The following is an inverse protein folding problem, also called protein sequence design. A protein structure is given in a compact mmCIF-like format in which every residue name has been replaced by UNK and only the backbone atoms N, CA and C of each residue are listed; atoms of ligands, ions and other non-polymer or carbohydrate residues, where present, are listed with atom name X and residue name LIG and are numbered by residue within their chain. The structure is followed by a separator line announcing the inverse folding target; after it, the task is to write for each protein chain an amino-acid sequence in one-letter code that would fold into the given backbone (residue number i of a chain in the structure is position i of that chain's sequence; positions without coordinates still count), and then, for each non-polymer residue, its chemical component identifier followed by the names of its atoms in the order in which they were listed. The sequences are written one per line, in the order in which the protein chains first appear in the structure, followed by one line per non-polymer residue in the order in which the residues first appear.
data_IF_111737553793
#
_entry.id   IF_111737553793
#
_cell.length_a   1.000
_cell.length_b   1.000
_cell.length_c   1.000
_cell.angle_alpha   90.00
_cell.angle_beta   90.00
_cell.angle_gamma   90.00
#
_symmetry.space_group_name_H-M   'P 1'
#
loop_
_entity.id
_entity.type
_entity.pdbx_description
1 polymer ?
#
# COMPACT_ATOMS: atom_id res chain seq x y z
N UNK A 1 67.60 20.35 12.77
CA UNK A 1 66.63 19.16 13.19
C UNK A 1 65.42 19.42 13.79
N UNK A 2 65.41 20.20 15.04
CA UNK A 2 64.03 20.27 15.83
C UNK A 2 63.05 20.39 14.58
N UNK A 3 63.27 21.68 13.66
CA UNK A 3 61.81 21.99 12.63
C UNK A 3 61.61 21.20 11.81
N UNK A 4 62.66 20.19 11.48
CA UNK A 4 62.50 19.02 10.58
C UNK A 4 61.18 18.16 10.59
N UNK A 5 61.52 17.78 11.93
CA UNK A 5 59.99 17.02 12.97
C UNK A 5 59.34 17.85 13.06
N UNK A 6 58.89 18.50 13.18
CA UNK A 6 57.45 19.26 13.64
C UNK A 6 56.72 19.41 12.07
N UNK A 7 57.25 19.67 11.51
CA UNK A 7 56.98 19.73 9.71
C UNK A 7 56.64 18.57 8.91
N UNK A 8 56.98 17.09 10.01
CA UNK A 8 56.88 16.14 9.37
C UNK A 8 55.42 15.84 10.15
N UNK A 9 55.10 16.20 11.85
CA UNK A 9 54.35 15.90 12.63
C UNK A 9 53.04 16.46 11.82
N UNK A 10 53.19 17.68 11.23
CA UNK A 10 52.00 18.38 10.90
C UNK A 10 51.17 18.42 9.80
N UNK A 11 52.13 17.42 8.64
CA UNK A 11 52.01 16.96 7.43
C UNK A 11 51.29 15.39 7.60
N UNK A 12 51.06 14.59 8.87
CA UNK A 12 51.02 13.46 8.93
C UNK A 12 49.40 13.47 10.03
N UNK A 13 48.87 14.75 9.88
CA UNK A 13 47.99 15.31 10.82
C UNK A 13 46.81 15.70 9.37
N UNK A 14 47.10 15.63 8.46
CA UNK A 14 46.46 16.12 7.35
C UNK A 14 45.47 15.15 6.62
N UNK A 15 45.76 14.02 7.15
CA UNK A 15 45.04 13.00 6.25
C UNK A 15 43.75 12.83 7.23
N UNK A 16 43.12 13.47 7.62
CA UNK A 16 41.61 13.18 7.80
C UNK A 16 41.22 12.80 6.90
N UNK A 17 41.01 11.09 6.30
CA UNK A 17 39.73 11.25 5.24
C UNK A 17 38.36 11.81 5.63
N UNK A 18 38.11 12.90 5.11
CA UNK A 18 36.98 13.40 4.94
C UNK A 18 36.31 12.13 3.94
N UNK A 19 35.24 11.22 5.41
CA UNK A 19 34.24 10.34 4.34
C UNK A 19 33.38 11.52 4.45
N UNK A 20 33.15 11.52 3.05
CA UNK A 20 31.86 12.17 2.34
C UNK A 20 31.06 11.66 2.82
N UNK A 21 30.02 12.19 3.39
CA UNK A 21 28.53 11.90 3.85
C UNK A 21 28.04 11.41 2.40
N UNK A 22 28.01 9.73 2.24
CA UNK A 22 27.21 9.74 1.23
C UNK A 22 25.62 9.11 1.83
N UNK A 23 24.91 9.29 1.16
CA UNK A 23 23.57 9.83 2.00
C UNK A 23 22.65 8.49 2.56
N UNK A 24 22.56 9.34 3.64
CA UNK A 24 21.66 8.56 5.25
C UNK A 24 20.01 8.04 4.47
N UNK A 25 20.31 7.19 4.16
CA UNK A 25 19.49 6.08 4.35
C UNK A 25 19.51 5.59 5.57
N UNK A 26 18.75 6.00 6.17
CA UNK A 26 19.08 5.23 7.86
C UNK A 26 19.18 3.59 8.19
N UNK A 27 20.42 3.57 8.50
CA UNK A 27 20.35 2.33 8.28
C UNK A 27 19.51 0.72 8.57
N UNK A 28 18.80 1.45 9.36
CA UNK A 28 17.14 0.68 9.22
C UNK A 28 16.31 0.16 7.89
N UNK A 29 16.47 1.26 7.51
CA UNK A 29 15.62 1.37 5.76
C UNK A 29 16.52 0.41 4.70
N UNK A 30 18.27 1.04 5.18
CA UNK A 30 19.24 -0.11 4.26
C UNK A 30 18.81 -1.40 4.81
N UNK A 31 18.94 -2.15 5.56
CA UNK A 31 18.84 -2.76 6.20
C UNK A 31 17.64 -4.09 6.26
N UNK A 32 16.41 -3.32 5.54
CA UNK A 32 14.96 -4.08 5.51
C UNK A 32 15.04 -4.26 4.32
N UNK A 33 15.44 -3.30 3.08
CA UNK A 33 15.84 -3.69 1.50
C UNK A 33 16.43 -4.60 1.78
N UNK A 34 17.92 -4.57 2.42
CA UNK A 34 18.89 -5.88 2.24
C UNK A 34 18.23 -6.89 2.81
N UNK A 35 17.62 -7.02 3.69
CA UNK A 35 16.89 -8.98 4.10
C UNK A 35 15.58 -8.72 2.98
N UNK A 36 14.64 -7.73 2.26
CA UNK A 36 13.74 -8.30 1.71
C UNK A 36 14.78 -9.00 0.29
N UNK A 37 15.57 -8.16 -0.15
CA UNK A 37 16.73 -9.03 -1.49
C UNK A 37 17.25 -10.34 -1.05
N UNK A 38 17.72 -10.63 0.07
CA UNK A 38 17.92 -11.62 0.11
C UNK A 38 16.89 -13.00 0.51
N UNK A 39 15.57 -12.46 1.55
CA UNK A 39 14.54 -13.37 1.21
C UNK A 39 13.76 -13.45 0.73
N UNK A 40 13.65 -12.82 -0.34
CA UNK A 40 12.87 -13.06 -1.88
C UNK A 40 14.49 -13.32 -3.31
N UNK A 41 15.24 -13.72 -2.88
CA UNK A 41 16.07 -13.59 -3.84
C UNK A 41 15.20 -15.01 -4.79
N UNK A 42 14.55 -15.82 -4.16
CA UNK A 42 13.79 -17.33 -4.87
C UNK A 42 12.82 -17.15 -5.41
N UNK A 43 12.28 -15.54 -5.86
CA UNK A 43 10.42 -15.14 -6.11
C UNK A 43 10.13 -16.08 -7.35
N UNK A 44 8.96 -16.45 -7.58
CA UNK A 44 8.10 -17.15 -9.19
C UNK A 44 7.75 -16.11 -9.51
N UNK A 45 7.76 -16.28 -10.55
CA UNK A 45 6.74 -15.39 -11.59
C UNK A 45 5.01 -15.59 -10.97
N UNK A 46 4.69 -14.26 -10.67
CA UNK A 46 3.36 -14.18 -10.24
C UNK A 46 3.32 -14.35 -9.01
N UNK A 47 4.12 -14.26 -8.16
CA UNK A 47 4.11 -14.52 -6.66
C UNK A 47 4.39 -12.96 -6.18
N UNK A 48 3.64 -12.89 -5.00
CA UNK A 48 4.62 -12.20 -4.13
C UNK A 48 5.30 -12.74 -2.77
N UNK A 49 6.59 -12.15 -2.41
CA UNK A 49 6.92 -12.33 -1.27
C UNK A 49 7.33 -11.54 -0.29
N UNK A 50 6.92 -11.79 1.21
CA UNK A 50 7.33 -11.21 2.55
C UNK A 50 8.68 -10.93 2.37
N UNK A 51 9.27 -9.90 2.37
CA UNK A 51 10.16 -9.53 2.52
C UNK A 51 10.95 -9.13 3.85
N UNK A 52 10.24 -7.88 4.55
CA UNK A 52 11.01 -7.84 6.10
C UNK A 52 9.03 -7.23 6.78
N UNK A 53 8.94 -7.60 7.90
CA UNK A 53 8.10 -6.92 9.30
C UNK A 53 6.69 -6.96 8.63
N UNK A 54 5.84 -6.61 9.58
CA UNK A 54 4.40 -5.54 9.11
C UNK A 54 4.04 -5.49 7.73
N UNK A 55 3.79 -6.70 7.19
CA UNK A 55 3.35 -7.35 5.56
C UNK A 55 2.19 -8.21 5.88
N UNK A 56 0.52 -7.85 5.49
CA UNK A 56 -0.74 -8.45 5.88
C UNK A 56 -1.28 -8.86 4.63
N UNK A 57 -1.89 -9.74 4.31
CA UNK A 57 -2.78 -9.86 3.04
C UNK A 57 -3.61 -10.54 3.65
N UNK A 58 -5.16 -10.10 2.55
CA UNK A 58 -6.55 -10.59 2.52
C UNK A 58 -6.08 -11.66 1.23
N UNK A 59 -6.39 -13.14 1.17
CA UNK A 59 -6.39 -13.44 0.51
C UNK A 59 -7.89 -14.60 -0.19
N UNK A 60 -7.68 -15.12 -1.15
CA UNK A 60 -9.21 -15.34 -1.59
C UNK A 60 -10.24 -14.47 -1.56
N UNK A 61 -9.92 -13.17 -1.07
CA UNK A 61 -11.29 -12.56 -0.20
C UNK A 61 -12.01 -12.40 0.51
N UNK A 62 -11.47 -13.49 1.67
CA UNK A 62 -12.44 -14.07 2.83
C UNK A 62 -10.95 -14.21 4.12
N UNK A 63 -9.76 -14.50 3.38
CA UNK A 63 -9.25 -14.72 4.83
C UNK A 63 -8.82 -13.71 4.62
N UNK A 64 -7.69 -13.35 5.87
CA UNK A 64 -6.44 -12.57 6.32
C UNK A 64 -5.42 -13.64 6.90
N UNK A 65 -4.53 -13.37 5.92
CA UNK A 65 -3.10 -14.18 6.17
C UNK A 65 -2.09 -12.96 6.48
N UNK A 66 -1.68 -13.41 8.17
CA UNK A 66 0.08 -12.93 8.39
C UNK A 66 1.02 -13.77 8.25
N UNK A 67 1.85 -13.33 7.46
CA UNK A 67 3.18 -13.48 7.60
C UNK A 67 3.93 -14.03 8.54
N UNK A 68 4.47 -15.20 8.77
CA UNK A 68 5.01 -15.63 10.20
C UNK A 68 6.63 -15.52 9.74
N UNK A 69 7.20 -15.61 8.27
CA UNK A 69 8.64 -15.54 8.13
C UNK A 69 8.96 -14.77 6.93
N UNK A 70 10.40 -13.97 7.48
CA UNK A 70 10.39 -13.46 5.89
C UNK A 70 11.12 -14.06 4.89
N UNK A 71 10.46 -14.26 3.65
CA UNK A 71 11.00 -15.34 2.03
C UNK A 71 9.40 -16.06 2.53
N UNK A 72 8.74 -15.98 3.46
CA UNK A 72 7.46 -16.65 2.50
C UNK A 72 6.91 -16.06 1.45
N UNK A 73 6.20 -17.06 0.62
CA UNK A 73 5.70 -16.73 -0.57
C UNK A 73 3.91 -16.99 -0.98
N UNK A 74 3.38 -15.91 -1.05
CA UNK A 74 1.85 -16.27 -2.42
C UNK A 74 1.87 -16.24 -3.44
N UNK A 75 0.65 -16.85 -4.23
CA UNK A 75 0.62 -16.44 -5.55
C UNK A 75 -0.08 -15.09 -5.57
N UNK A 76 -0.05 -14.31 -6.88
CA UNK A 76 -0.71 -13.11 -6.95
C UNK A 76 -2.16 -13.09 -7.32
N UNK A 77 -2.56 -14.45 -7.55
CA UNK A 77 -3.93 -14.54 -8.13
C UNK A 77 -4.87 -14.62 -6.77
N UNK A 78 -4.25 -15.06 -5.56
CA UNK A 78 -4.86 -15.20 -4.39
C UNK A 78 -5.11 -13.64 -3.53
N UNK A 79 -4.25 -13.21 -3.95
CA UNK A 79 -3.86 -11.90 -2.98
C UNK A 79 -5.07 -11.04 -3.39
N UNK A 80 -6.34 -10.93 -2.79
CA UNK A 80 -6.89 -9.59 -2.62
C UNK A 80 -6.93 -8.23 -2.63
N UNK A 81 -6.39 -7.85 -1.13
CA UNK A 81 -5.47 -6.97 -0.65
C UNK A 81 -3.78 -7.22 -0.17
N UNK A 82 -3.42 -6.55 -0.35
CA UNK A 82 -1.75 -6.58 0.91
C UNK A 82 -1.56 -5.22 1.47
N UNK A 83 -1.42 -4.91 2.57
CA UNK A 83 -0.74 -3.91 3.43
C UNK A 83 0.36 -3.55 4.02
N UNK A 84 1.28 -3.17 3.94
CA UNK A 84 2.89 -2.57 4.47
C UNK A 84 2.25 -1.54 5.45
N UNK A 85 3.35 -1.57 6.45
CA UNK A 85 3.25 -0.71 7.34
C UNK A 85 4.20 0.63 7.15
N UNK A 86 4.23 1.53 7.51
CA UNK A 86 4.59 2.25 7.43
C UNK A 86 6.29 2.30 8.77
N UNK A 87 7.24 3.30 8.57
CA UNK A 87 8.31 3.03 9.76
C UNK A 87 7.49 3.48 11.00
N UNK A 88 7.46 2.79 11.61
CA UNK A 88 6.96 2.78 13.51
C UNK A 88 8.35 3.50 14.20
N UNK A 89 7.74 3.86 15.43
CA UNK A 89 9.30 4.46 15.87
C UNK A 89 9.75 3.18 16.80
N UNK A 90 9.57 2.07 17.13
CA UNK A 90 9.72 0.92 16.71
C UNK A 90 11.14 0.38 16.02
N UNK A 91 10.95 1.20 15.18
CA UNK A 91 12.17 0.83 13.92
C UNK A 91 11.65 -0.39 12.84
N UNK A 92 10.24 -0.89 13.38
CA UNK A 92 9.76 -1.63 12.20
C UNK A 92 8.95 -0.95 11.43
N UNK A 93 8.40 -2.20 9.77
CA UNK A 93 8.19 -1.45 8.66
C UNK A 93 8.35 -2.06 8.11
N UNK A 94 7.34 -2.42 6.84
CA UNK A 94 7.26 -3.02 5.74
C UNK A 94 7.87 -3.42 4.50
N UNK A 95 7.81 -4.49 3.99
CA UNK A 95 8.80 -4.77 2.38
C UNK A 95 8.40 -5.90 2.43
N UNK A 96 8.01 -5.53 1.01
CA UNK A 96 7.36 -6.48 0.18
C UNK A 96 7.99 -6.61 -1.45
N UNK A 97 8.32 -8.08 -1.94
CA UNK A 97 8.59 -7.78 -3.52
C UNK A 97 7.63 -8.82 -4.34
N UNK A 98 6.98 -8.33 -5.12
CA UNK A 98 6.08 -8.95 -6.12
C UNK A 98 7.05 -9.01 -7.35
N UNK A 99 6.07 -10.46 -8.31
CA UNK A 99 7.07 -10.75 -9.65
C UNK A 99 5.73 -10.51 -10.43
N UNK A 100 5.18 -9.97 -11.43
CA UNK A 100 4.65 -10.15 -12.52
C UNK A 100 4.73 -10.37 -13.63
N UNK A 101 3.93 -11.71 -14.58
CA UNK A 101 4.17 -11.56 -16.30
C UNK A 101 3.53 -11.34 -16.70
N UNK A 102 3.60 -10.26 -17.58
CA UNK A 102 2.66 -9.65 -17.97
C UNK A 102 2.24 -11.03 -19.49
N UNK A 103 1.65 -11.59 -19.42
CA UNK A 103 0.92 -12.50 -20.66
C UNK A 103 1.24 -11.81 -22.29
N UNK A 104 1.85 -10.57 -22.48
CA UNK A 104 2.20 -10.14 -23.69
C UNK A 104 3.94 -10.12 -23.80
N UNK A 105 4.40 -10.20 -22.31
CA UNK A 105 5.91 -10.29 -22.62
C UNK A 105 7.04 -10.77 -21.80
N UNK A 106 7.42 -11.76 -22.36
CA UNK A 106 8.51 -13.10 -22.00
C UNK A 106 8.94 -12.68 -20.50
N UNK A 107 9.55 -11.43 -19.94
CA UNK A 107 9.91 -11.32 -18.73
C UNK A 107 8.97 -10.80 -17.59
N UNK A 108 9.50 -11.00 -16.41
CA UNK A 108 8.51 -10.42 -15.17
C UNK A 108 9.21 -9.30 -14.89
N UNK A 109 8.51 -8.43 -14.40
CA UNK A 109 8.61 -7.25 -13.87
C UNK A 109 8.16 -7.14 -12.44
N UNK A 110 9.57 -7.03 -11.76
CA UNK A 110 9.77 -6.75 -9.97
C UNK A 110 9.40 -5.56 -9.77
N UNK A 111 8.77 -6.04 -8.96
CA UNK A 111 8.28 -4.59 -7.53
C UNK A 111 8.23 -4.88 -6.48
N UNK A 112 9.51 -3.85 -5.83
CA UNK A 112 9.56 -3.37 -4.27
C UNK A 112 8.69 -2.68 -3.94
N UNK A 113 8.10 -2.94 -2.90
CA UNK A 113 7.35 -2.15 -2.33
C UNK A 113 7.53 -2.17 -0.69
N UNK A 114 7.32 -0.76 -0.62
CA UNK A 114 8.05 -0.27 1.00
C UNK A 114 6.94 0.73 1.71
N UNK A 115 7.19 0.60 3.14
CA UNK A 115 5.96 1.83 3.91
C UNK A 115 4.39 1.65 3.77
N UNK A 116 4.07 2.61 3.90
CA UNK A 116 2.71 2.89 3.97
C UNK A 116 2.13 2.70 2.60
N UNK A 117 1.90 1.23 2.01
CA UNK A 117 1.10 0.77 0.70
C UNK A 117 -0.05 -0.18 0.79
N UNK A 118 -1.03 0.18 0.35
CA UNK A 118 -2.14 -0.90 0.15
C UNK A 118 -2.47 -1.25 -1.42
N UNK A 119 -2.60 -2.11 -1.85
CA UNK A 119 -3.01 -2.84 -3.54
C UNK A 119 -3.79 -3.75 -2.66
N UNK A 120 -5.04 -3.40 -4.04
CA UNK A 120 -5.98 -4.30 -3.45
C UNK A 120 -5.95 -4.50 -5.25
N UNK A 121 -6.40 -5.94 -5.31
CA UNK A 121 -7.11 -6.21 -6.72
C UNK A 121 -8.52 -5.33 -7.27
N UNK A 122 -8.22 -5.00 -8.17
CA UNK A 122 -9.11 -4.12 -8.56
C UNK A 122 -9.86 -5.13 -9.94
N UNK A 123 -10.02 -6.18 -10.12
CA UNK A 123 -10.24 -7.30 -11.05
C UNK A 123 -12.29 -7.01 -10.43
N UNK A 124 -13.03 -6.77 -11.65
CA UNK A 124 -14.17 -6.09 -11.33
C UNK A 124 -15.52 -6.92 -11.05
N UNK A 125 -15.38 -7.76 -10.98
CA UNK A 125 -16.31 -8.97 -10.85
C UNK A 125 -16.94 -9.26 -9.39
N UNK A 126 -16.22 -8.06 -8.49
CA UNK A 126 -16.58 -8.34 -6.93
C UNK A 126 -17.68 -6.79 -6.45
N UNK A 127 -18.73 -7.07 -6.98
CA UNK A 127 -19.94 -6.43 -5.88
C UNK A 127 -19.74 -4.61 -6.65
N UNK A 128 -20.64 -3.83 -7.51
CA UNK A 128 -20.76 -3.09 -7.57
C UNK A 128 -22.29 -2.57 -6.89
N UNK A 129 -22.30 -1.51 -6.08
CA UNK A 129 -23.22 -1.19 -4.89
C UNK A 129 -23.28 0.76 -5.76
N UNK A 130 -24.78 0.70 -5.99
CA UNK A 130 -24.80 2.65 -6.23
C UNK A 130 -24.90 2.64 -4.84
N UNK A 131 -24.64 4.11 -5.20
CA UNK A 131 -24.61 5.29 -3.81
C UNK A 131 -24.59 6.38 -4.21
N UNK A 132 -25.39 7.22 -3.55
CA UNK A 132 -25.96 8.78 -4.07
C UNK A 132 -24.92 9.74 -2.55
N UNK A 133 -24.61 10.78 -2.96
CA UNK A 133 -24.34 11.51 -2.18
C UNK A 133 -24.93 12.58 -1.39
N UNK A 134 -24.81 12.28 0.14
CA UNK A 134 -25.39 13.02 0.94
C UNK A 134 -25.95 14.51 0.84
N UNK A 135 -24.41 14.98 0.61
CA UNK A 135 -24.14 16.58 0.34
C UNK A 135 -22.85 16.54 -0.76
N UNK A 136 -22.49 17.92 -0.89
CA UNK A 136 -20.99 18.06 -1.66
C UNK A 136 -20.02 16.95 -0.65
N UNK A 137 -19.63 16.52 -1.61
CA UNK A 137 -18.20 15.65 -0.76
C UNK A 137 -16.85 15.83 -2.17
N UNK A 138 -15.63 15.80 -1.29
CA UNK A 138 -14.68 15.83 -2.24
C UNK A 138 -13.91 14.11 -2.54
N UNK A 139 -14.22 13.80 -3.61
CA UNK A 139 -13.20 12.65 -4.70
C UNK A 139 -11.94 12.98 -4.45
N UNK A 140 -10.91 11.84 -4.07
CA UNK A 140 -9.50 11.88 -3.05
C UNK A 140 -8.96 10.80 -4.04
N UNK A 141 -7.74 11.28 -4.33
CA UNK A 141 -6.83 9.93 -5.20
C UNK A 141 -6.32 9.08 -4.17
N UNK A 142 -6.93 9.30 -2.80
CA UNK A 142 -6.30 7.91 -2.05
C UNK A 142 -7.83 8.27 -0.92
N UNK A 143 -7.55 6.87 -0.19
CA UNK A 143 -8.67 7.02 1.08
C UNK A 143 -8.06 7.54 2.48
N UNK A 144 -8.45 8.75 1.99
CA UNK A 144 -8.30 9.57 3.26
C UNK A 144 -8.07 11.09 3.20
N UNK A 145 -7.81 11.60 4.13
CA UNK A 145 -7.99 13.32 3.96
C UNK A 145 -6.77 13.78 3.88
N UNK A 146 -5.22 13.63 3.50
CA UNK A 146 -4.02 13.65 3.21
C UNK A 146 -3.94 13.54 2.16
N UNK A 147 -4.82 12.79 0.63
CA UNK A 147 -4.87 12.58 -0.55
C UNK A 147 -5.36 13.71 -0.92
N UNK A 148 -4.83 14.15 -2.16
CA UNK A 148 -5.16 15.27 -3.03
C UNK A 148 -6.61 14.62 -3.27
N UNK A 149 -7.49 16.31 -3.55
CA UNK A 149 -8.83 16.21 -4.04
C UNK A 149 -8.37 16.43 -6.09
N UNK A 150 -9.41 14.98 -6.00
CA UNK A 150 -9.46 14.99 -7.84
C UNK A 150 -10.47 15.02 -8.59
N UNK A 151 -11.64 15.07 -7.74
CA UNK A 151 -12.79 15.67 -7.90
C UNK A 151 -14.07 15.88 -6.52
N UNK A 152 -15.44 16.50 -6.98
CA UNK A 152 -16.26 16.45 -6.32
C UNK A 152 -17.41 15.95 -6.69
N UNK A 153 -18.41 15.18 -5.60
CA UNK A 153 -19.59 14.59 -5.99
C UNK A 153 -20.57 15.79 -5.63
N UNK A 154 -21.56 15.78 -6.67
CA UNK A 154 -22.37 17.42 -5.76
C UNK A 154 -23.52 16.22 -5.20
N UNK A 155 -23.90 16.79 -4.19
CA UNK A 155 -25.47 16.42 -3.55
C UNK A 155 -26.38 15.75 -4.44
N UNK A 156 -27.01 14.59 -4.22
CA UNK A 156 -27.58 13.79 -5.00
C UNK A 156 -27.53 13.01 -5.52
N UNK A 157 -26.20 13.40 -6.48
CA UNK A 157 -25.24 12.54 -7.74
C UNK A 157 -24.92 11.32 -7.25
N UNK A 158 -25.54 10.09 -8.07
CA UNK A 158 -25.34 8.56 -7.66
C UNK A 158 -23.98 8.62 -8.84
N UNK A 159 -22.52 7.44 -7.93
CA UNK A 159 -21.92 6.81 -8.70
C UNK A 159 -21.43 5.15 -8.24
N UNK A 160 -21.24 4.25 -8.72
CA UNK A 160 -20.86 2.79 -8.65
C UNK A 160 -19.38 3.29 -7.55
N UNK A 161 -19.82 2.58 -6.22
CA UNK A 161 -19.15 1.63 -5.36
C UNK A 161 -18.91 0.73 -5.87
N UNK A 162 -17.13 0.41 -6.21
CA UNK A 162 -16.62 -1.10 -6.17
C UNK A 162 -15.71 -1.71 -5.50
N UNK A 163 -15.46 -0.83 -4.19
CA UNK A 163 -14.64 -1.64 -3.40
C UNK A 163 -14.21 -0.34 -2.00
N UNK A 164 -14.41 -0.82 -0.50
CA UNK A 164 -14.04 -0.34 0.11
C UNK A 164 -12.11 -0.10 0.63
N UNK A 165 -11.92 0.37 1.81
CA UNK A 165 -10.37 0.53 2.65
C UNK A 165 -11.36 -0.45 3.36
N UNK A 166 -10.05 -1.05 4.35
CA UNK A 166 -10.74 -2.08 5.22
C UNK A 166 -11.16 -1.72 6.68
N UNK A 167 -10.78 -0.47 6.41
CA UNK A 167 -11.49 0.27 7.97
C UNK A 167 -13.17 0.28 7.43
N UNK A 168 -13.30 0.19 6.09
CA UNK A 168 -15.03 1.02 5.29
C UNK A 168 -15.31 2.16 5.66
N UNK A 169 -14.25 3.15 5.99
CA UNK A 169 -14.98 4.55 6.20
C UNK A 169 -14.50 5.20 4.85
N UNK A 170 -13.69 4.60 3.62
CA UNK A 170 -13.87 5.22 2.65
C UNK A 170 -13.96 4.04 1.53
N UNK A 171 -15.01 4.66 0.36
CA UNK A 171 -15.38 3.55 -0.64
C UNK A 171 -14.67 4.10 -2.02
N UNK A 172 -13.74 3.45 -2.36
CA UNK A 172 -13.53 3.54 -3.99
C UNK A 172 -15.08 3.97 -5.25
N UNK A 173 -14.85 4.60 -5.87
CA UNK A 173 -16.02 5.10 -6.84
C UNK A 173 -15.11 5.36 -8.14
N UNK A 174 -16.09 5.15 -9.12
CA UNK A 174 -16.01 5.71 -10.22
C UNK A 174 -16.86 6.06 -10.85
N UNK A 175 -16.42 7.72 -11.28
CA UNK A 175 -17.28 9.05 -11.72
C UNK A 175 -17.50 8.97 -13.09
N UNK A 176 -18.38 10.13 -13.54
CA UNK A 176 -19.07 9.68 -14.65
C UNK A 176 -18.08 9.73 -16.39
N UNK A 177 -16.97 10.36 -15.95
CA UNK A 177 -15.81 10.33 -16.78
C UNK A 177 -15.03 8.85 -16.47
N UNK A 178 -14.80 7.86 -16.08
CA UNK A 178 -14.44 7.13 -15.80
C UNK A 178 -13.19 6.82 -14.91
N UNK A 179 -13.21 7.89 -14.61
CA UNK A 179 -12.04 8.27 -13.40
C UNK A 179 -12.09 7.51 -12.22
N UNK A 180 -11.12 6.94 -11.42
CA UNK A 180 -11.56 6.25 -10.20
C UNK A 180 -10.40 7.36 -9.26
N UNK A 181 -11.75 7.16 -8.18
CA UNK A 181 -11.47 8.27 -6.77
C UNK A 181 -11.90 7.12 -5.48
N UNK A 182 -11.47 7.95 -4.71
CA UNK A 182 -12.26 7.19 -2.87
C UNK A 182 -12.82 8.75 -2.62
N UNK A 183 -13.78 8.19 -1.70
CA UNK A 183 -15.04 9.09 -1.04
C UNK A 183 -15.18 8.68 0.13
N UNK A 184 -15.62 9.46 1.03
CA UNK A 184 -15.76 8.82 2.78
C UNK A 184 -17.02 8.28 2.60
N UNK A 185 -17.12 7.66 3.11
CA UNK A 185 -18.51 6.16 3.13
C UNK A 185 -19.71 7.35 4.45
N UNK A 186 -18.86 8.20 5.12
CA UNK A 186 -20.01 8.87 6.17
C UNK A 186 -20.99 9.89 4.62
N UNK A 187 -20.43 10.63 3.82
CA UNK A 187 -20.66 11.11 3.05
C UNK A 187 -21.84 10.65 1.93
N UNK A 188 -21.74 9.23 1.79
CA UNK A 188 -22.61 8.68 0.99
C UNK A 188 -23.64 7.99 1.59
N UNK A 189 -24.97 7.67 0.91
CA UNK A 189 -25.77 6.49 1.03
C UNK A 189 -25.76 5.58 0.18
N UNK A 190 -26.61 4.22 0.58
CA UNK A 190 -26.44 3.24 -0.59
C UNK A 190 -28.10 3.13 -1.07
N UNK A 191 -28.06 2.86 -2.52
CA UNK A 191 -29.38 2.84 -2.57
C UNK A 191 -29.65 1.46 -2.63
N UNK A 192 -30.43 1.38 -1.80
CA UNK A 192 -31.87 0.39 -1.82
C UNK A 192 -32.99 0.61 -1.01
N UNK A 193 -34.05 -0.17 -1.52
CA UNK A 193 -35.57 0.43 -1.11
C UNK A 193 -35.74 -0.22 0.06
N UNK A 194 -36.10 0.30 1.27
CA UNK A 194 -36.79 -0.45 2.75
C UNK A 194 -37.69 -1.27 1.95
N UNK A 195 -38.36 -0.73 0.99
CA UNK A 195 -40.14 -1.14 0.24
C UNK A 195 -40.05 -2.43 -0.23
N UNK A 196 -38.93 -3.09 -0.66
CA UNK A 196 -39.12 -4.99 -0.44
C UNK A 196 -39.21 -5.81 0.44
N UNK A 197 -39.22 -5.14 1.70
CA UNK A 197 -38.96 -5.92 2.89
C UNK A 197 -39.96 -6.80 3.42
N UNK A 198 -40.63 -7.97 3.75
CA UNK A 198 -41.96 -8.59 4.33
C UNK A 198 -41.92 -7.73 5.73
N UNK A 199 -42.96 -7.05 5.70
CA UNK A 199 -43.64 -6.53 7.09
C UNK A 199 -43.95 -7.95 8.06
N UNK A 200 -42.81 -8.29 9.11
CA UNK A 200 -43.23 -9.27 10.00
C UNK A 200 -43.34 -8.64 10.95
N UNK A 201 -44.35 -9.09 11.92
CA UNK A 201 -45.33 -8.77 13.48
C UNK A 201 -44.07 -9.23 14.30
N UNK A 202 -43.65 -8.47 14.93
CA UNK A 202 -43.34 -9.54 16.44
C UNK A 202 -44.07 -10.20 17.12
N UNK A 203 -43.97 -11.20 17.27
CA UNK A 203 -44.26 -12.26 18.16
C UNK A 203 -44.49 -11.95 19.94
N UNK A 204 -45.68 -11.85 19.78
CA UNK A 204 -45.72 -11.70 21.89
C UNK A 204 -45.78 -13.05 22.54
#
# INVERSE_FOLDING_TARGET
MKYILIAAAILLLMVTSAAAQVEDCPATVASGISAAANNCANLGPNEICYGHADVSAIVNCEEALEFDTAGDTIPLNTVCALRLSPLQSSGEWGVAVMSVRPSTYPANITYALFGDIEIQNASSDVFALNVWATKDADVRAGPGSHFEVVGILNQDETVEANACNCTGNWLRITMGDGHIGWISAMDVSVLGESGDLPVVEADT
#
